data_IF_958312299774
#
_entry.id   IF_958312299774
#
_cell.length_a   1.000
_cell.length_b   1.000
_cell.length_c   1.000
_cell.angle_alpha   90.00
_cell.angle_beta   90.00
_cell.angle_gamma   90.00
#
_symmetry.space_group_name_H-M   'P 1'
#
loop_
_entity.id
_entity.type
_entity.pdbx_description
1 polymer ?
#
# COMPACT_ATOMS: atom_id res chain seq x y z
N UNK A 1 14.12 -26.39 1.82
CA UNK A 1 12.42 -26.05 0.68
C UNK A 1 13.26 -24.92 -0.12
N UNK A 2 13.12 -24.60 -1.44
CA UNK A 2 13.87 -22.74 -1.49
C UNK A 2 12.39 -22.45 -1.87
N UNK A 3 12.88 -20.94 -1.42
CA UNK A 3 11.87 -19.78 -1.40
C UNK A 3 11.32 -19.89 -2.06
N UNK A 4 9.85 -19.59 -1.91
CA UNK A 4 8.91 -19.00 -3.08
C UNK A 4 9.13 -18.01 -3.72
N UNK A 5 9.43 -17.47 -5.08
CA UNK A 5 9.63 -15.90 -5.33
C UNK A 5 8.52 -15.38 -5.44
N UNK A 6 7.93 -14.04 -5.03
CA UNK A 6 6.51 -13.50 -5.23
C UNK A 6 6.61 -12.31 -5.35
N UNK A 7 6.29 -11.35 -5.67
CA UNK A 7 5.50 -9.52 -5.52
C UNK A 7 4.83 -9.38 -4.53
N UNK A 8 4.87 -8.17 -3.78
CA UNK A 8 4.01 -7.75 -3.23
C UNK A 8 3.67 -6.46 -3.29
N UNK A 9 2.21 -5.80 -3.21
CA UNK A 9 1.59 -4.58 -3.53
C UNK A 9 0.82 -4.28 -1.93
N UNK A 10 1.85 -3.51 -2.02
CA UNK A 10 1.19 -2.54 -0.56
C UNK A 10 0.11 -1.26 -0.46
N UNK A 11 -0.81 -1.57 -0.05
CA UNK A 11 -2.33 -0.16 0.06
C UNK A 11 -1.29 0.75 1.46
N UNK A 12 -1.69 1.79 1.13
CA UNK A 12 -1.38 3.16 1.94
C UNK A 12 -2.55 3.30 2.53
N UNK A 13 -2.66 4.39 4.32
CA UNK A 13 -3.82 4.14 4.74
C UNK A 13 -3.48 4.70 6.30
N UNK A 14 -2.51 6.08 6.38
CA UNK A 14 -1.88 6.62 7.41
C UNK A 14 -0.98 5.68 8.71
N UNK A 15 -1.74 5.94 9.88
CA UNK A 15 -1.28 4.44 10.65
C UNK A 15 -1.80 3.17 10.98
N UNK A 16 -2.97 3.05 9.67
CA UNK A 16 -2.83 1.71 9.08
C UNK A 16 -2.51 0.83 8.82
N UNK A 17 -1.25 1.34 7.90
CA UNK A 17 -0.07 1.25 7.69
C UNK A 17 0.53 0.28 8.79
N UNK A 18 0.47 0.39 9.70
CA UNK A 18 1.45 -0.63 11.11
C UNK A 18 0.50 -1.93 10.78
N UNK A 19 -0.57 -2.56 9.90
CA UNK A 19 -0.99 -3.93 9.14
C UNK A 19 -0.24 -4.24 8.65
N UNK A 20 0.65 -3.66 7.54
CA UNK A 20 1.30 -3.64 6.53
C UNK A 20 2.35 -3.91 7.53
N UNK A 21 3.38 -3.40 8.35
CA UNK A 21 4.24 -3.69 8.97
C UNK A 21 4.37 -5.09 9.63
N UNK A 22 3.14 -5.77 10.10
CA UNK A 22 2.81 -6.79 10.72
C UNK A 22 2.65 -7.54 9.52
N UNK A 23 2.51 -7.80 8.46
CA UNK A 23 2.22 -8.49 7.59
C UNK A 23 3.65 -8.41 6.81
N UNK A 24 4.51 -7.85 6.71
CA UNK A 24 6.05 -7.92 6.31
C UNK A 24 7.33 -8.68 7.07
N UNK A 25 6.68 -7.90 8.91
CA UNK A 25 7.63 -8.73 9.75
C UNK A 25 7.32 -10.41 9.71
N UNK A 26 5.70 -10.58 9.48
CA UNK A 26 5.78 -11.95 9.60
C UNK A 26 6.00 -12.97 8.58
N UNK A 27 6.08 -12.42 7.41
CA UNK A 27 6.83 -12.83 6.06
C UNK A 27 8.18 -12.75 6.13
N UNK A 28 8.80 -11.91 6.35
CA UNK A 28 10.27 -12.15 7.18
C UNK A 28 10.77 -13.10 7.80
N UNK A 29 10.02 -13.45 8.95
CA UNK A 29 9.96 -14.34 10.22
C UNK A 29 9.66 -15.53 9.75
N UNK A 30 8.95 -15.86 8.56
CA UNK A 30 8.64 -16.86 8.02
C UNK A 30 9.91 -17.50 6.91
N UNK A 31 10.63 -16.83 6.62
CA UNK A 31 11.31 -16.66 5.39
C UNK A 31 11.16 -17.68 4.23
N UNK A 32 10.28 -18.48 3.85
CA UNK A 32 9.80 -18.94 3.22
C UNK A 32 9.42 -18.49 1.44
N UNK A 33 9.30 -16.91 1.83
CA UNK A 33 9.05 -16.37 0.87
C UNK A 33 10.51 -15.53 -0.04
N UNK A 34 10.58 -15.07 -0.80
CA UNK A 34 11.71 -14.34 -1.83
C UNK A 34 10.64 -13.41 -2.21
N UNK A 35 10.37 -11.87 -1.86
CA UNK A 35 10.36 -10.60 -1.65
C UNK A 35 10.63 -10.48 -3.28
N UNK A 36 10.30 -10.47 -4.80
CA UNK A 36 11.36 -9.98 -5.50
C UNK A 36 11.15 -8.85 -6.20
N UNK A 37 9.51 -8.52 -5.95
CA UNK A 37 9.43 -6.47 -5.95
C UNK A 37 7.92 -6.21 -5.25
N UNK A 38 8.28 -4.96 -4.60
CA UNK A 38 7.51 -4.08 -3.52
C UNK A 38 6.88 -3.02 -4.44
N UNK A 39 5.51 -2.92 -4.69
CA UNK A 39 4.69 -1.88 -5.22
C UNK A 39 3.78 -1.04 -3.97
N UNK A 40 3.75 -0.31 -4.06
CA UNK A 40 3.74 0.51 -2.19
C UNK A 40 2.83 2.32 -2.75
N UNK A 41 1.98 2.97 -1.76
CA UNK A 41 1.98 3.86 -1.57
C UNK A 41 1.55 4.18 -0.47
N UNK A 42 1.80 5.73 -0.01
CA UNK A 42 1.71 6.28 1.41
C UNK A 42 2.33 5.83 2.70
N UNK A 43 1.66 5.17 3.57
CA UNK A 43 2.38 4.74 4.55
C UNK A 43 3.01 3.26 4.13
N UNK A 44 2.41 2.67 2.81
CA UNK A 44 2.81 1.57 2.38
C UNK A 44 4.11 1.77 1.80
N UNK A 45 4.60 3.34 0.94
CA UNK A 45 6.08 3.20 0.88
C UNK A 45 6.70 3.69 2.15
N UNK A 46 6.64 3.31 2.93
CA UNK A 46 7.41 3.80 4.71
C UNK A 46 7.55 2.47 4.80
N UNK A 47 6.63 1.57 4.77
CA UNK A 47 7.27 0.18 4.82
C UNK A 47 8.16 -0.62 3.63
N UNK A 48 7.73 -0.70 2.46
CA UNK A 48 8.58 -0.33 1.30
C UNK A 48 9.86 -0.28 1.58
N UNK A 49 10.18 1.33 1.81
CA UNK A 49 11.61 1.74 2.05
C UNK A 49 12.22 1.43 3.58
N UNK A 50 11.44 1.15 4.66
CA UNK A 50 12.28 -0.13 5.72
C UNK A 50 12.66 -0.90 5.15
N UNK A 51 11.47 -1.63 4.91
CA UNK A 51 12.41 -3.21 4.75
C UNK A 51 13.18 -3.74 3.59
N UNK A 52 13.19 -2.65 2.44
CA UNK A 52 14.34 -2.57 1.90
C UNK A 52 15.79 -2.11 2.18
N UNK A 53 15.80 -0.98 3.14
CA UNK A 53 16.83 -0.74 4.16
C UNK A 53 17.33 -1.87 4.97
N UNK A 54 16.31 -2.09 5.36
CA UNK A 54 16.68 -3.35 6.76
C UNK A 54 17.10 -4.73 5.97
N UNK A 55 16.85 -5.01 4.85
CA UNK A 55 17.07 -6.10 4.22
C UNK A 55 18.74 -5.63 3.67
N UNK A 56 19.32 -4.65 3.45
CA UNK A 56 20.74 -4.36 3.14
C UNK A 56 21.75 -4.47 4.27
N UNK A 57 21.09 -4.25 5.35
CA UNK A 57 21.92 -4.36 6.62
C UNK A 57 21.76 -5.75 7.50
N UNK A 58 20.99 -5.66 7.46
CA UNK A 58 20.94 -7.55 8.38
C UNK A 58 19.87 -8.98 7.65
N UNK A 59 19.72 -8.79 5.82
CA UNK A 59 18.77 -9.98 5.62
C UNK A 59 17.15 -9.84 6.10
N UNK A 60 16.17 -10.82 6.66
CA UNK A 60 15.27 -10.55 6.75
C UNK A 60 14.55 -10.02 8.34
N UNK A 61 15.81 -10.19 9.43
CA UNK A 61 15.79 -9.63 10.52
C UNK A 61 16.29 -8.75 10.52
N UNK A 62 17.27 -7.63 9.57
CA UNK A 62 17.19 -6.49 10.38
C UNK A 62 16.18 -5.25 9.06
N UNK A 63 15.20 -6.24 8.53
CA UNK A 63 14.23 -5.73 7.89
C UNK A 63 12.92 -5.32 8.94
N UNK A 64 12.93 -6.67 9.78
CA UNK A 64 11.99 -6.22 10.79
C UNK A 64 12.40 -5.48 11.65
N UNK A 65 13.54 -5.35 11.79
CA UNK A 65 14.40 -4.15 13.34
C UNK A 65 14.16 -2.71 12.81
N UNK A 66 14.29 -2.31 10.97
CA UNK A 66 13.68 -1.60 10.45
C UNK A 66 12.50 -1.11 10.65
N UNK A 67 11.68 -1.61 10.22
CA UNK A 67 10.08 -1.76 10.21
C UNK A 67 9.93 -1.24 11.65
N UNK A 68 10.00 -2.06 12.75
CA UNK A 68 9.92 -1.83 14.55
C UNK A 68 10.38 -0.06 15.08
N UNK A 69 11.83 -0.21 14.45
CA UNK A 69 12.48 1.25 14.99
C UNK A 69 11.76 2.44 14.03
N UNK A 70 11.04 2.23 12.90
CA UNK A 70 10.30 3.50 12.08
C UNK A 70 8.85 3.52 12.88
N UNK A 71 8.36 2.28 12.69
CA UNK A 71 6.83 2.49 13.51
C UNK A 71 6.78 3.21 15.34
N UNK A 72 8.20 2.29 16.05
CA UNK A 72 8.36 3.29 17.06
C UNK A 72 8.53 5.06 17.63
N UNK A 73 9.15 5.02 16.07
CA UNK A 73 9.70 6.52 15.97
C UNK A 73 8.37 7.17 15.77
N UNK A 74 7.19 6.91 14.90
CA UNK A 74 6.34 7.64 14.56
C UNK A 74 5.28 7.25 15.90
N UNK A 75 5.39 6.89 16.92
CA UNK A 75 4.26 7.11 18.01
C UNK A 75 5.13 7.88 18.62
N UNK A 76 6.55 7.89 18.48
CA UNK A 76 7.21 8.90 19.83
C UNK A 76 6.81 10.45 18.99
N UNK A 77 6.72 10.88 17.60
CA UNK A 77 6.72 11.88 17.06
C UNK A 77 4.63 12.36 17.52
N UNK A 78 4.44 11.57 17.73
CA UNK A 78 2.66 11.37 17.46
C UNK A 78 1.44 12.54 17.74
N UNK A 79 1.91 12.49 18.89
CA UNK A 79 0.99 13.43 20.17
C UNK A 79 0.69 14.54 19.92
N UNK A 80 1.76 15.67 19.62
CA UNK A 80 1.93 16.80 19.36
C UNK A 80 1.44 16.73 17.73
N UNK A 81 1.52 16.02 16.95
CA UNK A 81 1.30 16.04 15.68
C UNK A 81 0.42 16.11 15.23
N UNK A 82 -0.30 14.84 15.88
CA UNK A 82 -2.05 14.55 15.33
C UNK A 82 -2.57 15.64 15.87
N UNK A 83 -2.54 16.14 17.34
CA UNK A 83 -3.13 17.25 17.78
C UNK A 83 -3.02 18.41 16.43
N UNK A 84 -1.75 18.64 16.03
CA UNK A 84 -1.64 19.61 15.40
C UNK A 84 -2.78 19.89 14.44
N UNK A 85 -2.53 18.51 13.41
CA UNK A 85 -3.55 18.07 12.70
C UNK A 85 -4.84 17.72 12.40
N UNK A 86 -5.57 18.04 13.77
CA UNK A 86 -7.21 17.94 14.21
C UNK A 86 -7.51 18.99 14.23
N UNK A 87 -6.48 20.33 14.99
CA UNK A 87 -6.86 21.79 15.03
C UNK A 87 -6.67 22.56 14.00
N UNK A 88 -6.47 22.06 12.47
CA UNK A 88 -6.04 22.21 11.46
C UNK A 88 -6.99 21.99 10.53
N UNK A 89 -7.72 20.51 10.88
CA UNK A 89 -9.06 20.24 10.07
C UNK A 89 -10.54 20.56 9.69
N UNK A 90 -10.97 21.20 10.49
CA UNK A 90 -11.96 22.25 10.25
C UNK A 90 -11.26 23.74 9.79
N UNK A 91 -9.99 24.07 9.35
CA UNK A 91 -10.13 25.03 8.87
C UNK A 91 -9.11 24.95 7.23
N UNK A 92 -9.07 23.49 6.97
CA UNK A 92 -8.75 23.04 5.54
C UNK A 92 -9.86 23.25 4.36
N UNK A 93 -10.92 23.19 4.81
CA UNK A 93 -12.30 23.68 4.00
C UNK A 93 -12.30 25.01 3.61
N UNK A 94 -11.63 25.88 3.90
CA UNK A 94 -11.50 27.71 3.79
C UNK A 94 -10.10 27.84 3.11
N UNK A 95 -9.04 27.23 3.92
CA UNK A 95 -7.99 27.57 3.51
C UNK A 95 -6.87 26.58 2.90
N UNK A 96 -5.86 27.14 1.91
CA UNK A 96 -5.38 25.60 1.45
C UNK A 96 -4.19 25.74 2.18
N UNK A 97 -3.80 24.45 2.07
CA UNK A 97 -2.55 24.09 2.96
C UNK A 97 -1.35 24.97 3.56
N UNK A 98 -1.11 25.94 2.12
CA UNK A 98 -0.03 26.27 1.74
C UNK A 98 -0.72 27.41 2.73
N UNK A 99 -1.28 28.66 2.87
CA UNK A 99 -1.90 29.58 3.76
C UNK A 99 -1.45 29.33 5.64
N UNK A 100 -2.09 27.27 5.90
CA UNK A 100 -2.76 26.93 7.14
C UNK A 100 -0.69 26.43 6.98
N UNK A 101 -0.01 26.18 6.17
CA UNK A 101 1.46 25.60 7.01
C UNK A 101 2.51 26.67 5.46
N UNK A 102 2.64 27.66 5.87
CA UNK A 102 3.29 28.61 4.66
C UNK A 102 4.79 28.36 4.75
N UNK A 103 5.29 27.61 5.86
CA UNK A 103 6.77 27.06 6.21
C UNK A 103 7.17 26.19 5.66
N UNK A 104 6.00 25.12 5.25
CA UNK A 104 5.97 23.86 5.00
C UNK A 104 6.38 22.71 5.99
N UNK A 105 6.25 22.92 7.33
CA UNK A 105 6.79 22.56 8.22
C UNK A 105 5.94 20.98 8.53
N UNK A 106 6.65 19.87 8.51
CA UNK A 106 6.45 17.98 8.18
C UNK A 106 7.03 17.34 9.35
N UNK A 107 7.03 17.03 10.09
CA UNK A 107 7.67 16.36 11.09
C UNK A 107 7.86 14.62 10.80
N UNK A 108 6.98 14.63 10.11
CA UNK A 108 7.22 12.86 9.11
C UNK A 108 8.58 12.78 8.38
N UNK A 109 8.73 14.04 7.43
CA UNK A 109 10.14 14.50 7.08
C UNK A 109 11.57 14.37 7.29
N UNK A 110 11.60 14.49 8.75
CA UNK A 110 12.60 14.78 10.06
C UNK A 110 12.13 13.05 10.60
N UNK A 111 11.16 12.57 10.67
CA UNK A 111 11.42 11.69 11.49
C UNK A 111 12.06 10.19 9.95
N UNK A 112 11.47 10.53 8.58
CA UNK A 112 11.89 9.84 7.77
C UNK A 112 13.81 9.80 7.64
N UNK A 113 13.96 11.29 7.66
CA UNK A 113 15.60 11.35 7.30
C UNK A 113 16.55 10.95 8.52
N UNK A 114 15.68 10.58 9.71
CA UNK A 114 16.68 9.99 10.94
C UNK A 114 17.03 8.35 10.88
N UNK A 115 15.51 8.11 10.19
CA UNK A 115 14.60 6.44 10.12
C UNK A 115 15.61 5.41 8.74
N UNK A 116 15.72 6.23 7.86
CA UNK A 116 16.24 5.36 6.94
C UNK A 116 17.44 6.04 5.99
N UNK A 117 18.72 5.30 6.11
CA UNK A 117 19.66 5.52 4.92
C UNK A 117 19.24 5.33 4.12
N UNK A 118 18.79 6.13 2.71
CA UNK A 118 18.68 6.49 1.57
C UNK A 118 19.22 5.38 0.63
N UNK A 119 20.69 5.88 0.47
CA UNK A 119 21.82 5.30 0.01
C UNK A 119 21.88 4.00 0.08
N UNK A 120 21.65 3.16 0.78
CA UNK A 120 21.36 1.94 1.27
C UNK A 120 20.04 1.63 0.43
N UNK A 121 18.89 2.08 0.90
CA UNK A 121 17.46 1.72 -0.60
C UNK A 121 17.74 1.94 -1.75
N UNK A 122 18.69 2.92 -2.34
CA UNK A 122 18.82 3.17 -3.38
C UNK A 122 19.72 1.85 -4.09
N UNK A 123 20.63 1.61 -3.31
CA UNK A 123 21.73 0.34 -3.43
C UNK A 123 20.83 -1.15 -3.58
N UNK A 124 20.01 -1.42 -2.52
CA UNK A 124 19.15 -2.65 -2.48
C UNK A 124 18.64 -3.06 -3.61
N UNK A 125 19.34 -4.44 -4.08
CA UNK A 125 19.34 -4.88 -5.14
C UNK A 125 18.46 -6.73 -4.81
N UNK A 126 18.18 -6.41 -3.73
CA UNK A 126 17.21 -8.09 -3.08
C UNK A 126 15.79 -7.67 -3.52
N UNK A 127 15.32 -6.21 -3.55
CA UNK A 127 13.53 -5.79 -3.76
C UNK A 127 13.66 -5.09 -4.39
N UNK A 128 13.04 -5.11 -5.76
CA UNK A 128 12.51 -3.85 -6.50
C UNK A 128 11.67 -2.90 -5.61
N UNK A 129 11.89 -1.98 -5.44
CA UNK A 129 10.95 -0.89 -5.03
C UNK A 129 10.18 -0.32 -6.47
N UNK A 130 8.36 -0.20 -6.23
CA UNK A 130 7.97 0.76 -6.89
C UNK A 130 7.27 1.50 -6.16
N UNK A 131 7.62 3.11 -5.76
CA UNK A 131 6.90 4.13 -5.12
C UNK A 131 5.97 5.01 -5.80
N UNK A 132 4.80 4.82 -5.74
CA UNK A 132 3.52 5.70 -6.31
C UNK A 132 3.54 7.23 -6.03
N UNK A 133 3.68 7.92 -6.85
CA UNK A 133 2.86 9.00 -6.37
C UNK A 133 1.82 10.14 -7.63
N UNK A 134 0.94 10.41 -7.37
CA UNK A 134 0.46 11.00 -7.97
C UNK A 134 0.61 12.58 -8.51
N UNK A 135 1.14 12.86 -10.33
CA UNK A 135 1.43 14.07 -10.69
C UNK A 135 0.04 14.95 -10.76
N UNK A 136 0.16 16.08 -10.12
CA UNK A 136 -0.83 16.82 -9.88
C UNK A 136 -1.05 17.37 -11.53
N UNK A 137 -0.33 17.86 -12.00
CA UNK A 137 -0.94 18.64 -13.61
C UNK A 137 -0.96 17.60 -14.85
N UNK A 138 -0.92 16.06 -13.88
CA UNK A 138 -1.53 15.38 -15.37
C UNK A 138 -1.84 14.58 -15.34
N UNK A 139 -2.38 14.84 -13.40
CA UNK A 139 -3.52 13.41 -12.80
C UNK A 139 -3.07 11.87 -13.03
N UNK A 140 -1.66 11.56 -13.63
CA UNK A 140 -0.94 9.94 -13.82
C UNK A 140 -0.20 9.99 -12.46
N UNK A 141 -0.28 8.54 -12.61
CA UNK A 141 0.83 8.01 -11.33
C UNK A 141 2.04 8.03 -11.95
N UNK A 142 2.94 8.79 -11.26
CA UNK A 142 4.36 8.56 -11.00
C UNK A 142 5.41 7.37 -10.26
N UNK A 143 5.95 6.66 -11.40
CA UNK A 143 6.18 5.10 -10.56
C UNK A 143 7.95 5.44 -10.13
N UNK A 144 8.12 5.68 -8.78
CA UNK A 144 9.76 5.74 -8.70
C UNK A 144 10.42 4.29 -8.08
N UNK A 145 11.27 4.27 -8.72
CA UNK A 145 11.97 2.83 -8.25
C UNK A 145 13.13 3.15 -7.35
N UNK A 146 14.34 1.57 -6.97
CA UNK A 146 14.91 1.89 -5.82
C UNK A 146 15.72 3.34 -5.79
N UNK A 147 16.74 3.24 -7.29
CA UNK A 147 17.46 4.47 -7.76
C UNK A 147 17.16 5.70 -7.81
N UNK A 148 15.84 6.57 -7.62
CA UNK A 148 15.03 7.29 -7.42
C UNK A 148 14.31 7.36 -6.41
N UNK A 149 14.98 6.37 -4.99
CA UNK A 149 14.22 7.30 -3.84
C UNK A 149 15.11 7.63 -3.27
N UNK A 150 14.34 8.96 -3.09
CA UNK A 150 15.05 10.15 -2.21
C UNK A 150 13.77 10.76 -1.13
N UNK A 151 14.00 11.51 -0.27
CA UNK A 151 13.36 11.88 0.90
C UNK A 151 11.78 12.45 0.42
N UNK A 152 12.02 13.24 -0.70
CA UNK A 152 11.10 13.93 -1.41
C UNK A 152 10.04 13.16 -2.22
N UNK A 153 10.47 12.02 -2.50
CA UNK A 153 9.54 11.17 -3.54
C UNK A 153 8.90 10.22 -2.26
N UNK A 154 9.50 10.00 -0.76
CA UNK A 154 8.54 9.57 0.02
C UNK A 154 7.80 9.69 0.17
N UNK A 155 8.03 11.92 1.03
CA UNK A 155 7.09 13.07 1.12
C UNK A 155 6.02 12.49 0.13
N UNK A 156 5.85 12.60 -1.17
CA UNK A 156 5.10 13.05 -1.93
C UNK A 156 4.30 11.91 -2.36
N UNK A 157 4.35 10.60 -2.15
CA UNK A 157 3.74 9.33 -2.06
C UNK A 157 3.18 9.31 -1.30
N UNK A 158 3.18 10.53 -0.06
CA UNK A 158 2.26 10.75 1.38
C UNK A 158 1.65 11.63 1.48
N UNK A 159 1.55 12.28 0.18
CA UNK A 159 1.03 14.24 0.59
C UNK A 159 -0.44 13.91 0.20
N UNK A 160 -0.92 13.72 1.08
CA UNK A 160 -2.95 14.44 1.00
C UNK A 160 -2.60 15.91 0.55
N UNK A 161 -3.20 16.31 -0.18
CA UNK A 161 -3.87 17.13 -0.94
C UNK A 161 -4.53 18.47 0.13
N UNK A 162 -5.55 17.47 1.28
CA UNK A 162 -6.15 19.01 2.23
C UNK A 162 -4.95 19.16 3.58
N UNK A 163 -3.82 18.47 3.47
CA UNK A 163 -3.15 18.26 4.87
C UNK A 163 -1.71 19.11 4.42
N UNK A 164 -1.11 19.36 3.24
CA UNK A 164 0.28 19.79 2.81
C UNK A 164 0.07 19.83 1.32
N UNK A 165 1.25 21.15 0.62
CA UNK A 165 1.40 21.34 -0.09
C UNK A 165 1.93 20.28 -0.82
N UNK A 166 1.55 20.50 -2.52
CA UNK A 166 2.45 19.29 -2.98
C UNK A 166 3.97 19.18 -2.64
N UNK A 167 4.42 18.20 -3.15
CA UNK A 167 5.39 18.16 -2.63
C UNK A 167 6.22 18.23 -4.20
N UNK A 168 7.51 18.80 -4.43
CA UNK A 168 8.55 19.31 -6.06
C UNK A 168 9.38 17.78 -5.78
N UNK A 169 9.74 17.46 -6.83
CA UNK A 169 10.61 16.40 -6.93
C UNK A 169 10.27 16.48 -9.28
N UNK A 170 11.93 16.84 -9.07
CA UNK A 170 12.58 16.68 -10.58
C UNK A 170 11.53 17.45 -11.34
N UNK A 171 11.06 19.22 -10.90
CA UNK A 171 10.79 19.73 -11.63
C UNK A 171 9.14 19.62 -11.55
N UNK A 172 8.53 18.61 -11.29
CA UNK A 172 7.18 18.56 -11.13
C UNK A 172 6.52 18.18 -9.65
N UNK A 173 5.42 18.61 -9.35
CA UNK A 173 4.66 18.33 -8.12
C UNK A 173 3.55 17.10 -8.02
N UNK A 174 3.67 16.60 -6.89
CA UNK A 174 3.39 15.59 -6.54
C UNK A 174 2.41 15.17 -5.09
N UNK A 175 0.83 14.83 -5.32
CA UNK A 175 0.67 14.17 -4.25
C UNK A 175 0.33 12.57 -3.93
N UNK A 176 -0.25 12.36 -3.43
CA UNK A 176 -0.22 11.19 -2.51
C UNK A 176 -0.62 10.16 -3.80
N UNK A 177 -0.06 8.97 -3.94
CA UNK A 177 0.31 7.73 -4.97
C UNK A 177 -1.53 6.90 -5.16
N UNK A 178 -2.00 6.97 -3.56
CA UNK A 178 -3.11 6.53 -3.12
C UNK A 178 -4.33 6.39 -4.13
N UNK A 179 -4.11 7.99 -4.91
CA UNK A 179 -5.12 8.55 -5.80
C UNK A 179 -5.31 8.08 -7.04
N UNK A 180 -3.65 7.29 -7.81
CA UNK A 180 -3.67 6.76 -9.03
C UNK A 180 -2.94 5.47 -8.71
N UNK A 181 -2.63 4.85 -7.96
CA UNK A 181 -2.37 3.48 -7.35
C UNK A 181 -2.01 3.37 -6.00
N UNK A 182 -3.02 2.46 -5.52
CA UNK A 182 -3.25 2.20 -4.23
C UNK A 182 -3.05 0.76 -3.63
N UNK A 183 -2.08 -0.37 -4.11
CA UNK A 183 -0.93 0.23 -4.36
C UNK A 183 -1.02 0.32 -6.43
N UNK A 184 -0.24 0.48 -7.40
CA UNK A 184 -0.03 0.21 -8.64
C UNK A 184 0.42 -0.94 -8.47
N UNK A 185 -0.47 -2.37 -9.66
CA UNK A 185 0.30 -3.38 -9.73
C UNK A 185 1.06 -3.40 -10.96
N UNK A 186 0.33 -2.65 -12.17
CA UNK A 186 1.42 -2.84 -13.49
C UNK A 186 2.80 -2.63 -13.29
N UNK A 187 3.27 -1.97 -12.32
CA UNK A 187 5.27 -2.19 -12.27
C UNK A 187 5.68 -3.39 -12.54
N UNK A 188 4.63 -4.14 -11.26
CA UNK A 188 5.14 -5.54 -10.85
C UNK A 188 4.91 -6.34 -11.70
N UNK A 189 4.11 -6.52 -12.48
CA UNK A 189 3.65 -6.81 -13.91
C UNK A 189 4.71 -7.25 -14.85
N UNK A 190 5.27 -5.91 -15.19
CA UNK A 190 6.09 -5.75 -16.32
C UNK A 190 7.47 -5.53 -16.34
N UNK A 191 8.49 -5.17 -14.57
CA UNK A 191 9.44 -5.36 -14.31
C UNK A 191 9.96 -6.56 -13.38
N UNK A 192 9.13 -7.88 -12.73
CA UNK A 192 9.48 -8.64 -12.40
C UNK A 192 8.86 -9.87 -12.94
N UNK A 193 9.78 -11.46 -12.46
CA UNK A 193 9.70 -12.45 -13.48
C UNK A 193 9.16 -13.36 -12.49
N UNK A 194 8.67 -13.02 -11.19
CA UNK A 194 7.36 -13.79 -10.16
C UNK A 194 6.10 -13.02 -10.81
N UNK A 195 5.13 -14.42 -10.81
CA UNK A 195 3.86 -13.98 -11.79
C UNK A 195 2.86 -13.67 -10.50
N UNK A 196 3.23 -14.48 -9.11
CA UNK A 196 2.50 -14.26 -8.08
C UNK A 196 2.61 -13.09 -7.55
N UNK A 197 1.31 -12.06 -7.25
CA UNK A 197 1.28 -10.49 -6.55
C UNK A 197 0.33 -10.90 -5.35
N UNK A 198 0.61 -11.05 -4.12
CA UNK A 198 0.24 -10.66 -2.95
C UNK A 198 -0.04 -9.24 -2.56
N UNK A 199 -1.33 -8.77 -2.42
CA UNK A 199 -1.87 -7.65 -2.38
C UNK A 199 -2.20 -7.76 -0.40
N UNK A 200 -1.59 -6.76 -0.22
CA UNK A 200 -1.94 -6.38 1.18
C UNK A 200 -2.84 -5.28 1.47
N UNK A 201 -4.29 -5.71 1.57
CA UNK A 201 -5.73 -4.33 1.97
C UNK A 201 -5.27 -4.07 3.19
N UNK A 202 -5.76 -2.41 3.03
CA UNK A 202 -5.86 -2.01 4.75
C UNK A 202 -7.16 -1.58 4.17
N UNK A 203 -7.79 -0.79 3.50
CA UNK A 203 -8.81 0.09 2.87
C UNK A 203 -9.81 -0.91 2.61
N UNK A 204 -11.10 -1.30 3.32
CA UNK A 204 -12.06 -2.04 2.91
C UNK A 204 -12.29 -1.63 1.62
N UNK A 205 -13.09 -2.96 0.62
CA UNK A 205 -13.45 -2.65 -0.66
C UNK A 205 -15.24 -2.68 0.03
N UNK A 206 -15.63 -3.42 0.75
CA UNK A 206 -16.64 -3.96 1.23
C UNK A 206 -17.26 -2.81 2.44
N UNK A 207 -18.58 -2.40 2.15
CA UNK A 207 -18.75 -2.01 3.48
C UNK A 207 -20.27 -2.22 3.63
N UNK A 208 -21.05 -3.45 5.40
CA UNK A 208 -22.40 -4.15 4.78
C UNK A 208 -23.33 -2.51 5.33
N UNK A 209 -22.64 -1.77 5.82
CA UNK A 209 -23.59 -0.53 6.26
C UNK A 209 -23.51 0.30 5.89
N UNK A 210 -24.47 1.41 5.20
CA UNK A 210 -24.65 2.58 4.58
C UNK A 210 -23.84 3.98 5.28
N UNK A 211 -22.92 4.40 5.11
CA UNK A 211 -22.68 5.97 6.04
C UNK A 211 -24.09 6.64 5.45
N UNK A 212 -24.51 7.14 7.14
CA UNK A 212 -25.45 8.34 7.35
C UNK A 212 -24.80 9.19 7.73
N UNK A 213 -24.06 9.46 8.71
CA UNK A 213 -23.02 10.94 9.14
C UNK A 213 -22.34 11.45 7.90
N UNK A 214 -22.22 12.63 8.04
CA UNK A 214 -20.96 13.30 7.59
C UNK A 214 -19.40 12.34 7.64
N UNK A 215 -18.95 12.43 8.70
CA UNK A 215 -17.96 11.86 8.79
C UNK A 215 -17.44 10.28 8.33
N UNK A 216 -18.69 9.50 8.09
CA UNK A 216 -18.99 8.18 8.08
C UNK A 216 -19.04 8.39 6.03
N UNK A 217 -19.92 9.27 5.44
CA UNK A 217 -19.91 9.37 4.29
C UNK A 217 -18.28 10.01 3.64
N UNK A 218 -17.79 10.72 4.52
CA UNK A 218 -16.21 10.98 4.13
C UNK A 218 -15.25 10.10 4.13
N UNK A 219 -15.36 9.06 5.13
CA UNK A 219 -14.61 7.84 5.44
C UNK A 219 -14.90 7.29 4.08
N UNK A 220 -16.45 6.95 3.97
CA UNK A 220 -16.63 5.97 2.27
C UNK A 220 -15.81 6.18 1.01
N UNK A 221 -16.24 7.98 1.01
CA UNK A 221 -15.79 8.74 -0.20
C UNK A 221 -14.17 8.09 -0.22
N UNK A 222 -13.31 8.26 0.96
CA UNK A 222 -11.73 8.14 0.87
C UNK A 222 -11.41 6.64 0.08
N UNK A 223 -12.66 6.01 1.11
CA UNK A 223 -12.29 4.10 0.89
C UNK A 223 -12.47 3.79 -0.91
N UNK A 224 -13.62 4.58 -1.26
CA UNK A 224 -13.90 4.30 -2.30
C UNK A 224 -12.80 5.23 -3.80
N UNK A 225 -12.21 6.08 -3.28
CA UNK A 225 -11.02 6.53 -3.76
C UNK A 225 -9.52 5.75 -3.89
N UNK A 226 -9.36 5.57 -2.72
CA UNK A 226 -8.60 5.08 -2.49
C UNK A 226 -7.88 3.46 -3.19
N UNK A 227 -9.28 3.10 -3.11
CA UNK A 227 -9.79 1.63 -3.88
C UNK A 227 -9.72 1.40 -5.61
N UNK A 228 -10.04 2.71 -6.22
CA UNK A 228 -10.90 2.71 -7.59
C UNK A 228 -9.77 2.50 -8.45
N UNK A 229 -7.89 2.75 -8.06
CA UNK A 229 -7.56 2.63 -9.16
C UNK A 229 -7.19 0.70 -9.27
N UNK A 230 -6.85 0.35 -7.78
CA UNK A 230 -6.77 -0.92 -7.71
C UNK A 230 -7.79 -2.10 -8.63
N UNK A 231 -8.95 -1.15 -8.08
CA UNK A 231 -10.23 -1.94 -8.68
C UNK A 231 -10.11 -2.42 -10.21
N UNK A 232 -9.90 -1.42 -10.95
CA UNK A 232 -9.43 -1.04 -12.22
C UNK A 232 -8.50 -1.93 -12.49
N UNK A 233 -7.53 -2.04 -12.22
CA UNK A 233 -5.96 -2.97 -12.36
C UNK A 233 -6.25 -4.55 -12.53
N UNK A 234 -7.30 -4.87 -11.11
CA UNK A 234 -7.60 -6.23 -11.07
C UNK A 234 -8.98 -6.62 -12.05
N UNK A 235 -9.86 -5.50 -12.58
CA UNK A 235 -10.55 -5.60 -13.49
C UNK A 235 -9.78 -6.12 -14.84
N UNK A 236 -8.78 -5.55 -15.42
CA UNK A 236 -7.81 -5.54 -16.46
C UNK A 236 -7.51 -6.82 -16.09
N UNK A 237 -6.61 -7.27 -15.31
CA UNK A 237 -6.09 -8.29 -15.09
C UNK A 237 -6.77 -9.57 -15.21
N UNK A 238 -8.07 -9.76 -14.53
CA UNK A 238 -9.32 -10.25 -14.73
C UNK A 238 -9.52 -10.89 -15.98
N UNK A 239 -9.86 -9.64 -16.81
CA UNK A 239 -9.89 -9.89 -18.42
C UNK A 239 -8.86 -10.74 -19.30
N UNK A 240 -7.56 -10.40 -19.11
CA UNK A 240 -6.43 -10.95 -19.76
C UNK A 240 -6.42 -12.36 -19.08
N UNK A 241 -6.52 -12.53 -18.13
CA UNK A 241 -6.19 -14.20 -17.37
C UNK A 241 -7.25 -14.58 -18.09
N UNK A 242 -8.57 -14.29 -18.11
CA UNK A 242 -9.71 -14.96 -19.05
C UNK A 242 -9.43 -15.21 -20.05
N UNK A 243 -9.09 -14.52 -20.93
CA UNK A 243 -8.12 -14.46 -22.65
C UNK A 243 -7.23 -15.05 -22.55
N UNK A 244 -6.52 -15.62 -21.62
CA UNK A 244 -4.94 -16.44 -21.41
C UNK A 244 -5.91 -18.07 -21.23
N UNK A 245 -6.32 -18.50 -20.46
CA UNK A 245 -7.20 -19.55 -19.68
C UNK A 245 -8.24 -20.17 -20.71
N UNK A 246 -8.94 -18.92 -21.31
CA UNK A 246 -9.80 -20.00 -22.92
C UNK A 246 -9.47 -19.76 -23.72
N UNK A 247 -8.65 -19.40 -24.05
CA UNK A 247 -7.28 -19.85 -25.10
C UNK A 247 -7.54 -18.71 -26.55
N UNK A 248 -8.12 -17.46 -26.27
CA UNK A 248 -8.65 -16.64 -27.59
C UNK A 248 -7.32 -15.50 -27.65
N UNK A 249 -6.45 -15.92 -26.97
CA UNK A 249 -5.10 -15.55 -28.10
C UNK A 249 -4.49 -16.43 -29.47
N UNK A 250 -3.90 -15.68 -30.37
CA UNK A 250 -3.33 -16.45 -31.54
C UNK A 250 -2.18 -17.57 -30.68
N UNK A 251 -1.72 -17.92 -31.36
CA UNK A 251 -0.71 -18.89 -30.71
C UNK A 251 0.92 -18.20 -31.11
N UNK A 252 0.39 -16.86 -31.65
CA UNK A 252 2.19 -16.03 -31.72
C UNK A 252 1.90 -15.08 -30.55
N UNK A 253 0.86 -15.09 -29.86
CA UNK A 253 0.96 -14.08 -28.86
C UNK A 253 0.95 -14.60 -27.47
N UNK A 254 0.74 -16.15 -27.04
CA UNK A 254 0.59 -16.50 -26.22
C UNK A 254 2.01 -16.68 -25.23
N UNK A 255 2.90 -16.09 -25.95
CA UNK A 255 4.02 -15.86 -24.87
C UNK A 255 4.28 -14.70 -24.63
N UNK A 256 3.24 -13.54 -24.78
CA UNK A 256 3.70 -11.89 -24.93
C UNK A 256 2.77 -11.59 -23.52
N UNK A 257 2.22 -12.05 -23.38
CA UNK A 257 1.31 -11.73 -21.74
C UNK A 257 1.35 -12.51 -20.77
N UNK A 258 2.00 -12.17 -19.96
CA UNK A 258 2.02 -12.71 -17.97
C UNK A 258 0.74 -13.11 -17.63
N UNK A 259 0.61 -14.36 -17.10
CA UNK A 259 -0.38 -14.57 -16.59
C UNK A 259 -0.13 -14.73 -15.13
N UNK A 260 -0.67 -13.39 -14.59
CA UNK A 260 -0.49 -13.29 -13.23
C UNK A 260 -1.51 -14.02 -12.20
N UNK A 261 -1.02 -14.22 -11.27
CA UNK A 261 -1.30 -14.75 -9.72
C UNK A 261 -1.93 -14.14 -8.98
N UNK A 262 -2.87 -13.81 -8.57
CA UNK A 262 -3.38 -12.52 -7.48
C UNK A 262 -3.66 -13.56 -6.18
N UNK A 263 -3.25 -12.61 -5.46
CA UNK A 263 -3.41 -13.10 -3.86
C UNK A 263 -3.55 -11.93 -3.05
N UNK A 264 -4.13 -12.17 -1.71
CA UNK A 264 -5.00 -11.19 -1.09
C UNK A 264 -4.74 -11.60 0.63
N UNK A 265 -4.13 -10.80 1.10
CA UNK A 265 -3.77 -10.58 2.54
C UNK A 265 -5.05 -9.46 2.97
N UNK A 266 -6.27 -9.81 3.57
CA UNK A 266 -7.17 -9.49 4.20
C UNK A 266 -6.60 -8.87 5.58
N UNK A 267 -7.20 -7.61 6.03
CA UNK A 267 -7.60 -7.47 7.25
C UNK A 267 -8.93 -7.65 8.43
N UNK A 268 -9.45 -9.20 7.26
CA UNK A 268 -10.83 -9.75 7.95
C UNK A 268 -11.20 -9.07 8.56
N UNK A 269 -12.15 -8.08 8.51
CA UNK A 269 -13.22 -7.10 9.58
C UNK A 269 -12.41 -6.57 10.98
N UNK A 270 -10.96 -7.08 10.66
CA UNK A 270 -10.18 -6.73 12.08
C UNK A 270 -9.80 -5.26 11.98
N UNK A 271 -10.29 -4.33 10.43
CA UNK A 271 -9.99 -2.71 10.05
C UNK A 271 -11.52 -2.15 10.33
N UNK A 272 -12.43 -3.00 10.18
CA UNK A 272 -13.95 -2.51 9.99
C UNK A 272 -14.60 -2.03 10.83
N UNK A 273 -13.93 -1.46 11.69
CA UNK A 273 -14.21 -0.71 12.79
C UNK A 273 -13.30 0.83 12.79
N UNK A 274 -12.67 0.63 12.28
CA UNK A 274 -11.66 1.44 11.87
C UNK A 274 -12.17 3.13 11.55
N UNK A 275 -11.88 3.95 11.47
CA UNK A 275 -12.26 4.92 10.82
C UNK A 275 -11.23 5.85 10.31
N UNK A 276 -11.28 7.07 9.16
CA UNK A 276 -10.70 8.22 8.58
C UNK A 276 -9.66 8.44 9.92
N UNK A 277 -10.50 9.12 11.17
CA UNK A 277 -9.79 9.98 12.49
C UNK A 277 -8.79 8.86 12.90
N UNK A 278 -8.77 7.36 12.91
CA UNK A 278 -7.54 6.17 13.66
C UNK A 278 -6.41 6.41 12.42
N UNK A 279 -6.78 6.39 11.42
CA UNK A 279 -5.39 6.72 10.32
C UNK A 279 -4.57 7.89 10.52
N UNK A 280 -4.55 8.54 11.65
CA UNK A 280 -3.61 9.85 12.36
C UNK A 280 -3.30 9.42 13.25
N UNK A 281 -3.96 8.43 14.25
CA UNK A 281 -3.75 7.59 15.84
C UNK A 281 -2.30 7.00 15.67
N UNK A 282 -1.20 7.63 16.64
CA UNK A 282 0.05 6.89 16.31
C UNK A 282 -0.01 6.16 17.63
N UNK A 283 -0.63 6.30 18.64
CA UNK A 283 -0.32 5.58 20.31
C UNK A 283 0.27 4.13 19.72
N UNK A 284 1.77 4.00 20.51
CA UNK A 284 2.25 2.93 20.74
C UNK A 284 1.32 1.38 20.57
N UNK A 285 0.49 1.53 21.50
CA UNK A 285 -0.31 0.55 22.05
C UNK A 285 -1.30 0.24 20.38
N UNK A 286 -1.82 1.15 20.38
CA UNK A 286 -2.27 1.16 19.02
C UNK A 286 -2.02 0.52 17.44
N UNK A 287 -0.55 0.92 17.11
CA UNK A 287 0.24 0.62 16.34
C UNK A 287 0.59 -0.77 16.52
N UNK A 288 0.85 -1.38 17.68
CA UNK A 288 1.10 -2.84 17.68
C UNK A 288 -0.22 -3.52 17.86
N UNK A 289 -1.38 -3.39 18.38
CA UNK A 289 -2.23 -3.95 17.75
C UNK A 289 -2.42 -4.18 16.63
N UNK A 290 -2.06 -3.35 15.52
CA UNK A 290 -2.51 -2.88 13.74
C UNK A 290 -1.28 -4.44 13.36
N UNK A 291 0.06 -4.20 14.02
CA UNK A 291 1.25 -5.04 13.63
C UNK A 291 0.49 -6.63 13.89
N UNK A 292 -0.07 -6.62 15.25
CA UNK A 292 0.12 -8.20 15.61
C UNK A 292 -1.19 -8.88 14.70
N UNK A 293 -2.65 -7.67 14.42
CA UNK A 293 -3.64 -8.31 13.29
C UNK A 293 -3.11 -8.70 11.79
N UNK A 294 -1.98 -7.80 11.48
CA UNK A 294 -1.19 -8.19 10.11
C UNK A 294 -0.18 -9.12 10.18
N UNK A 295 0.27 -9.87 11.57
CA UNK A 295 1.54 -11.02 11.87
C UNK A 295 -0.02 -11.97 11.65
N UNK A 296 -0.77 -11.99 12.41
CA UNK A 296 -1.87 -12.92 12.70
C UNK A 296 -2.40 -13.09 11.06
N UNK A 297 -3.03 -11.92 9.95
CA UNK A 297 -3.32 -12.46 8.68
C UNK A 297 -2.30 -13.11 8.27
N UNK A 298 -1.11 -12.57 8.25
CA UNK A 298 -0.22 -13.17 7.37
C UNK A 298 0.40 -14.44 7.56
N UNK A 299 -0.07 -15.10 8.28
CA UNK A 299 0.71 -16.51 9.04
C UNK A 299 -1.15 -17.10 8.92
N UNK A 300 -1.84 -16.94 9.01
CA UNK A 300 -3.31 -17.76 8.77
C UNK A 300 -3.09 -17.98 6.62
N UNK A 301 -2.65 -16.77 6.01
CA UNK A 301 -2.50 -16.83 4.55
C UNK A 301 -1.51 -17.76 4.56
N UNK A 302 -0.17 -17.48 4.91
CA UNK A 302 0.96 -18.64 4.70
C UNK A 302 0.22 -19.95 4.75
N UNK A 303 -0.70 -20.48 5.38
CA UNK A 303 -0.89 -21.23 6.01
C UNK A 303 -2.05 -22.16 5.08
N UNK A 304 -2.53 -21.46 4.93
CA UNK A 304 -3.93 -21.89 3.41
C UNK A 304 -3.72 -22.03 2.06
N UNK A 305 -2.48 -20.70 1.83
CA UNK A 305 -2.56 -20.73 0.33
C UNK A 305 -1.00 -20.52 -0.25
N UNK A 306 0.38 -20.94 0.96
CA UNK A 306 1.81 -21.37 0.31
C UNK A 306 1.65 -22.41 -0.24
N UNK A 307 1.17 -23.15 -0.41
CA UNK A 307 0.97 -24.56 -1.53
C UNK A 307 0.62 -23.81 -2.65
N UNK A 308 -0.27 -22.63 -2.83
CA UNK A 308 -0.99 -22.42 -4.25
C UNK A 308 -0.12 -21.58 -5.05
N UNK A 309 1.00 -20.91 -4.45
CA UNK A 309 1.99 -20.02 -4.73
C UNK A 309 2.41 -20.43 -6.15
N UNK A 310 2.49 -19.97 -7.39
CA UNK A 310 3.11 -20.07 -8.41
C UNK A 310 2.56 -21.54 -9.44
N UNK A 311 0.87 -22.11 -8.69
CA UNK A 311 0.43 -22.15 -9.49
C UNK A 311 -1.14 -22.06 -10.02
N UNK A 312 -1.55 -21.11 -8.94
CA UNK A 312 -3.08 -20.69 -9.16
C UNK A 312 -3.28 -19.46 -8.29
N UNK A 313 -4.30 -18.52 -8.72
CA UNK A 313 -4.56 -17.43 -8.08
C UNK A 313 -5.19 -17.94 -6.62
N UNK A 314 -5.87 -16.99 -5.98
CA UNK A 314 -6.05 -17.37 -4.65
C UNK A 314 -7.46 -16.24 -4.39
N UNK A 315 -7.40 -15.72 -5.39
CA UNK A 315 -8.43 -14.63 -5.32
C UNK A 315 -9.13 -14.90 -6.48
N UNK A 316 -10.90 -15.42 -6.42
CA UNK A 316 -11.67 -15.49 -7.81
C UNK A 316 -11.76 -14.14 -8.44
N UNK A 317 -10.79 -14.04 -9.43
CA UNK A 317 -10.82 -12.26 -10.25
C UNK A 317 -12.17 -12.59 -11.08
N UNK A 318 -12.61 -13.79 -11.56
CA UNK A 318 -13.64 -13.51 -12.24
C UNK A 318 -14.96 -12.97 -11.81
N UNK A 319 -15.05 -13.93 -10.63
CA UNK A 319 -16.38 -14.04 -9.90
C UNK A 319 -16.13 -12.23 -9.36
N UNK A 320 -15.22 -11.85 -8.84
CA UNK A 320 -15.62 -10.72 -7.91
C UNK A 320 -15.29 -9.46 -8.51
N UNK A 321 -14.18 -9.46 -9.74
CA UNK A 321 -14.50 -8.50 -10.79
C UNK A 321 -14.92 -8.47 -11.76
N UNK A 322 -15.62 -9.01 -12.95
CA UNK A 322 -16.16 -9.77 -14.10
C UNK A 322 -17.60 -9.75 -13.85
N UNK A 323 -17.84 -10.25 -12.27
CA UNK A 323 -19.80 -10.63 -12.77
C UNK A 323 -20.47 -9.41 -12.47
N UNK A 324 -20.63 -9.58 -13.26
CA UNK A 324 -22.15 -8.15 -12.64
C UNK A 324 -22.57 -8.47 -11.32
N UNK A 325 -22.77 -7.19 -9.91
CA UNK A 325 -22.67 -7.48 -8.80
C UNK A 325 -24.43 -8.39 -8.74
N UNK A 326 -24.16 -9.34 -7.62
CA UNK A 326 -25.34 -9.93 -7.70
C UNK A 326 -26.50 -8.82 -7.06
N UNK A 327 -27.83 -8.67 -7.78
CA UNK A 327 -28.74 -7.98 -6.98
C UNK A 327 -29.37 -8.85 -6.36
N UNK A 328 -28.79 -8.37 -4.65
CA UNK A 328 -29.34 -8.97 -3.24
C UNK A 328 -30.86 -8.48 -3.84
N UNK A 329 -31.66 -9.88 -3.80
CA UNK A 329 -33.08 -9.40 -4.20
C UNK A 329 -33.48 -9.16 -2.51
N UNK A 330 -33.53 -7.64 -2.56
CA UNK A 330 -34.39 -7.32 -1.48
C UNK A 330 -35.64 -7.95 -1.09
N UNK A 331 -35.81 -9.13 -0.12
CA UNK A 331 -37.11 -9.67 0.28
C UNK A 331 -37.44 -8.72 0.82
N UNK A 332 -38.74 -7.90 0.86
CA UNK A 332 -39.67 -7.15 1.62
C UNK A 332 -39.96 -8.04 2.97
#
# INVERSE_FOLDING_TARGET
MSAKRVNLAMQGGGAHGAFGWGVLDRLAEDGRLDIEGLSASSSGSMNAAMYAYGRTRGGPDGAREALEAFWRNVSTMGTAYTIGLQLFQPLSAAFSPSQLNPFGFNPLRDLLAKSVDLEAVRACTEVQLFICATNVRSGQPRIFRNSEVTLDVLMASACLPNLFPAVAVGGEHYWDGGYMGNPALYPLIYNTQSRDIVIVHINPIVRTQLPVTAPEIQNRLNEITFNSSLLRELRAIAFVTKMIEQGWLMEEYRGRLKHVLIHSILADGAMSDLGVASKLKTDWSFLCDLRDRGRAAAARWLEANFEHLGHRSTVDLQSEFLAPPAVQSAHS
#
